data_IF_341496766488
#
_entry.id   IF_341496766488
#
_cell.length_a   1.000
_cell.length_b   1.000
_cell.length_c   1.000
_cell.angle_alpha   90.00
_cell.angle_beta   90.00
_cell.angle_gamma   90.00
#
_symmetry.space_group_name_H-M   'P 1'
#
loop_
_entity.id
_entity.type
_entity.pdbx_description
1 polymer ?
#
# COMPACT_ATOMS: atom_id res chain seq x y z
N UNK A 1 -8.60 33.86 9.21
CA UNK A 1 -7.27 32.71 9.81
C UNK A 1 -6.14 33.68 9.40
N UNK A 2 -5.09 34.07 9.29
CA UNK A 2 -4.02 35.32 9.16
C UNK A 2 -3.23 33.89 8.30
N UNK A 3 -2.93 34.48 7.14
CA UNK A 3 -2.28 33.69 6.27
C UNK A 3 -0.40 32.85 7.02
N UNK A 4 -0.10 33.44 8.03
CA UNK A 4 1.18 33.68 8.78
C UNK A 4 0.56 32.12 9.60
N UNK A 5 -0.56 32.36 10.28
CA UNK A 5 -0.88 31.33 10.92
C UNK A 5 -0.93 29.92 10.68
N UNK A 6 -1.72 29.82 8.96
CA UNK A 6 -2.29 28.83 8.09
C UNK A 6 -1.08 28.40 7.62
N UNK A 7 -0.10 29.10 7.39
CA UNK A 7 1.58 28.27 7.11
C UNK A 7 2.16 27.66 7.90
N UNK A 8 2.09 28.39 9.88
CA UNK A 8 2.56 27.56 10.31
C UNK A 8 2.06 26.04 10.38
N UNK A 9 0.98 25.90 10.83
CA UNK A 9 -0.14 25.09 11.06
C UNK A 9 0.07 23.65 9.40
N UNK A 10 0.48 24.52 8.23
CA UNK A 10 0.39 23.20 7.86
C UNK A 10 1.61 22.61 7.35
N UNK A 11 2.61 23.48 7.60
CA UNK A 11 4.41 23.14 8.34
C UNK A 11 4.38 22.10 8.89
N UNK A 12 3.46 21.92 10.37
CA UNK A 12 3.71 21.42 11.64
C UNK A 12 3.09 20.09 10.96
N UNK A 13 1.68 20.35 10.12
CA UNK A 13 0.85 19.07 9.74
C UNK A 13 1.84 18.36 8.82
N UNK A 14 2.61 18.73 7.60
CA UNK A 14 3.43 17.77 7.07
C UNK A 14 4.43 17.20 7.72
N UNK A 15 5.09 18.09 9.11
CA UNK A 15 6.20 17.42 9.42
C UNK A 15 5.63 16.05 10.40
N UNK A 16 4.48 16.28 10.64
CA UNK A 16 3.64 14.93 11.72
C UNK A 16 3.38 13.80 11.02
N UNK A 17 2.86 14.16 9.67
CA UNK A 17 2.74 13.32 8.86
C UNK A 17 3.83 12.61 7.94
N UNK A 18 5.21 13.01 8.01
CA UNK A 18 6.34 12.67 7.71
C UNK A 18 6.75 11.38 8.72
N UNK A 19 6.57 12.07 9.87
CA UNK A 19 7.00 11.25 11.20
C UNK A 19 5.96 10.02 11.13
N UNK A 20 4.57 10.25 11.24
CA UNK A 20 3.76 9.26 11.04
C UNK A 20 3.99 8.17 10.23
N UNK A 21 4.20 8.82 8.62
CA UNK A 21 4.40 7.13 8.02
C UNK A 21 5.48 6.64 8.07
N UNK A 22 6.50 7.14 8.70
CA UNK A 22 7.62 6.43 8.76
C UNK A 22 7.77 5.92 9.79
N UNK A 23 7.01 6.12 11.09
CA UNK A 23 6.76 4.87 12.25
C UNK A 23 5.36 3.63 12.15
N UNK A 24 4.72 4.31 11.35
CA UNK A 24 3.41 3.40 10.49
C UNK A 24 4.41 2.14 10.09
N UNK A 25 4.43 2.67 8.81
CA UNK A 25 5.38 1.37 8.22
C UNK A 25 6.81 1.05 8.81
N UNK A 26 7.38 1.58 9.53
CA UNK A 26 8.36 0.41 10.79
C UNK A 26 7.47 -0.33 10.92
N UNK A 27 6.22 0.01 12.22
CA UNK A 27 5.18 -1.14 12.81
C UNK A 27 5.01 -2.10 11.53
N UNK A 28 4.37 -1.94 10.57
CA UNK A 28 4.08 -3.04 9.92
C UNK A 28 4.92 -3.90 9.19
N UNK A 29 6.43 -3.02 9.05
CA UNK A 29 7.42 -3.97 8.82
C UNK A 29 7.92 -4.83 9.55
N UNK A 30 7.61 -4.70 11.19
CA UNK A 30 7.78 -5.70 12.70
C UNK A 30 6.85 -6.28 12.17
N UNK A 31 5.51 -6.70 12.23
CA UNK A 31 4.43 -7.36 12.11
C UNK A 31 4.68 -8.12 11.55
N UNK A 32 4.93 -7.75 9.58
CA UNK A 32 4.97 -8.98 8.71
C UNK A 32 5.61 -9.62 9.05
N UNK A 33 7.34 -9.52 9.50
CA UNK A 33 8.63 -10.09 9.66
C UNK A 33 8.08 -11.24 9.55
N UNK A 34 7.30 -12.03 11.16
CA UNK A 34 6.60 -12.96 11.21
C UNK A 34 6.22 -13.64 10.43
N UNK A 35 5.72 -13.51 8.98
CA UNK A 35 5.13 -13.96 7.48
C UNK A 35 6.66 -14.36 6.88
N UNK A 36 7.61 -13.84 6.93
CA UNK A 36 8.33 -13.97 5.98
C UNK A 36 8.30 -12.90 4.34
N UNK A 37 7.14 -11.60 4.87
CA UNK A 37 6.75 -10.26 4.15
C UNK A 37 7.47 -9.11 4.64
N UNK A 38 7.72 -8.67 3.38
CA UNK A 38 8.39 -7.39 3.81
C UNK A 38 7.18 -6.12 3.41
N UNK A 39 7.54 -5.14 3.93
CA UNK A 39 6.71 -3.94 3.67
C UNK A 39 6.12 -3.64 2.26
N UNK A 40 7.02 -3.17 1.69
CA UNK A 40 7.00 -3.38 -0.15
C UNK A 40 6.41 -4.39 -0.82
N UNK A 41 6.52 -6.12 -0.39
CA UNK A 41 5.67 -6.59 -0.29
C UNK A 41 4.78 -7.21 -0.14
N UNK A 42 4.08 -6.61 0.94
CA UNK A 42 2.52 -6.69 0.89
C UNK A 42 2.06 -5.63 0.31
N UNK A 43 2.34 -4.42 0.44
CA UNK A 43 1.95 -3.20 -0.65
C UNK A 43 1.66 -3.68 -1.93
N UNK A 44 2.44 -4.41 -2.56
CA UNK A 44 2.06 -4.60 -3.85
C UNK A 44 1.02 -5.70 -4.16
N UNK A 45 1.33 -6.74 -3.10
CA UNK A 45 0.23 -8.03 -2.75
C UNK A 45 -1.37 -7.28 -2.45
N UNK A 46 -1.40 -6.45 -1.24
CA UNK A 46 -2.66 -5.75 -1.72
C UNK A 46 -2.83 -4.41 -2.20
N UNK A 47 -2.51 -4.09 -2.99
CA UNK A 47 -2.57 -3.39 -4.38
C UNK A 47 -2.96 -4.26 -5.07
N UNK A 48 -2.54 -5.19 -5.73
CA UNK A 48 -3.09 -6.37 -6.63
C UNK A 48 -4.86 -6.51 -6.22
N UNK A 49 -4.44 -7.32 -4.59
CA UNK A 49 -5.89 -7.90 -4.45
C UNK A 49 -7.23 -6.49 -4.21
N UNK A 50 -6.93 -5.29 -3.80
CA UNK A 50 -8.03 -4.26 -4.35
C UNK A 50 -8.09 -4.19 -5.42
N UNK A 51 -7.42 -3.92 -6.75
CA UNK A 51 -7.83 -3.96 -8.17
C UNK A 51 -8.62 -5.25 -8.66
N UNK A 52 -8.99 -6.70 -7.79
CA UNK A 52 -9.66 -7.53 -8.08
C UNK A 52 -9.30 -8.14 -9.08
N UNK A 53 -9.96 -8.35 -10.12
CA UNK A 53 -9.49 -9.43 -11.03
C UNK A 53 -8.98 -8.76 -12.27
N UNK A 54 -8.03 -7.74 -12.41
CA UNK A 54 -8.25 -6.57 -13.33
C UNK A 54 -6.03 -6.88 -13.43
N UNK A 55 -6.32 -7.77 -14.43
CA UNK A 55 -4.70 -7.56 -14.60
C UNK A 55 -3.86 -6.25 -14.80
N UNK A 56 -2.78 -6.54 -14.43
CA UNK A 56 -1.77 -4.95 -14.34
C UNK A 56 0.12 -5.18 -14.55
N UNK A 57 0.14 -4.43 -15.74
CA UNK A 57 1.83 -4.08 -15.88
C UNK A 57 2.28 -3.98 -14.83
N UNK A 58 3.63 -4.36 -14.47
CA UNK A 58 4.74 -4.25 -13.85
C UNK A 58 4.94 -2.53 -13.48
N UNK A 59 4.75 -1.84 -14.72
CA UNK A 59 5.17 0.03 -14.53
C UNK A 59 3.92 0.23 -13.89
N UNK A 60 2.46 -0.26 -14.41
CA UNK A 60 1.20 0.19 -13.76
C UNK A 60 1.34 0.08 -11.47
N UNK A 61 1.80 -1.27 -11.57
CA UNK A 61 2.12 -1.46 -9.61
C UNK A 61 2.59 -1.04 -9.50
N UNK A 62 4.16 -0.13 -10.00
CA UNK A 62 5.51 0.32 -9.79
C UNK A 62 4.70 1.69 -9.46
N UNK A 63 3.53 2.73 -10.29
CA UNK A 63 3.35 3.76 -10.03
C UNK A 63 2.15 3.73 -8.81
N UNK A 64 1.40 2.72 -8.85
CA UNK A 64 0.36 2.69 -7.60
C UNK A 64 0.97 2.57 -5.89
N UNK A 65 1.81 1.48 -6.07
CA UNK A 65 2.91 1.66 -5.11
C UNK A 65 3.98 2.26 -4.20
N UNK A 66 4.45 3.12 -5.34
CA UNK A 66 5.61 4.05 -5.06
C UNK A 66 6.78 3.00 -4.65
N UNK A 67 6.64 2.00 -5.91
CA UNK A 67 7.93 1.21 -5.50
C UNK A 67 8.92 1.42 -7.17
N UNK A 68 10.18 1.10 -6.57
CA UNK A 68 11.02 1.23 -8.24
C UNK A 68 10.32 -0.17 -9.21
N UNK A 69 10.43 -0.20 -10.71
CA UNK A 69 9.63 -1.50 -11.12
C UNK A 69 10.94 -2.29 -11.31
N UNK A 70 12.22 -2.20 -10.80
CA UNK A 70 13.29 -3.35 -10.85
C UNK A 70 13.02 -4.23 -9.66
N UNK A 71 12.45 -2.94 -8.62
CA UNK A 71 11.82 -4.08 -7.00
C UNK A 71 10.29 -4.97 -7.03
N UNK A 72 9.83 -3.97 -7.89
CA UNK A 72 8.40 -4.77 -8.24
C UNK A 72 8.59 -5.90 -9.39
N UNK A 73 8.98 -5.97 -9.93
CA UNK A 73 9.73 -7.34 -10.57
C UNK A 73 10.10 -8.32 -9.99
N UNK A 74 11.58 -8.21 -9.02
CA UNK A 74 11.69 -9.16 -7.81
C UNK A 74 10.65 -9.59 -7.15
N UNK A 75 10.13 -8.43 -6.44
CA UNK A 75 8.36 -9.15 -5.84
C UNK A 75 7.70 -9.80 -6.73
N UNK A 76 7.02 -9.41 -7.60
CA UNK A 76 6.05 -10.66 -8.63
C UNK A 76 6.52 -11.49 -8.54
N UNK A 77 8.40 -11.82 -9.28
CA UNK A 77 8.90 -12.92 -9.51
C UNK A 77 8.74 -14.20 -8.28
N UNK A 78 9.03 -13.67 -6.99
CA UNK A 78 8.83 -14.30 -6.03
C UNK A 78 7.48 -14.80 -5.23
N UNK A 79 6.66 -14.48 -5.67
CA UNK A 79 5.09 -14.14 -5.42
C UNK A 79 4.72 -15.22 -6.70
N UNK A 80 5.13 -15.04 -7.81
CA UNK A 80 4.76 -15.84 -8.95
C UNK A 80 5.38 -17.26 -8.77
N UNK A 81 6.52 -17.72 -8.12
CA UNK A 81 7.31 -18.89 -7.82
C UNK A 81 6.78 -19.94 -6.77
N UNK A 82 6.02 -18.66 -5.86
CA UNK A 82 5.23 -19.11 -4.65
C UNK A 82 3.73 -19.16 -5.21
N UNK A 83 3.30 -19.55 -6.60
CA UNK A 83 1.66 -19.53 -7.05
C UNK A 83 0.93 -18.23 -6.39
N UNK A 84 1.48 -17.41 -5.63
CA UNK A 84 0.71 -16.29 -5.36
C UNK A 84 -0.08 -15.36 -6.69
N UNK A 85 1.13 -15.41 -7.21
CA UNK A 85 0.69 -15.09 -8.31
C UNK A 85 1.19 -15.02 -10.17
N UNK A 86 0.10 -14.58 -11.13
CA UNK A 86 0.32 -15.48 -12.58
C UNK A 86 0.72 -13.96 -12.84
N UNK A 87 1.52 -14.79 -13.65
CA UNK A 87 2.26 -13.11 -15.14
C UNK A 87 1.67 -14.05 -16.41
N UNK A 88 0.90 -13.56 -17.32
CA UNK A 88 0.52 -13.34 -18.34
C UNK A 88 1.02 -11.96 -19.39
N UNK A 89 1.20 -13.03 -21.22
CA UNK A 89 1.63 -12.12 -21.67
C UNK A 89 2.11 -12.59 -23.08
N UNK A 90 1.76 -12.02 -24.09
CA UNK A 90 2.81 -12.51 -25.13
C UNK A 90 4.19 -12.40 -25.21
N UNK A 91 4.37 -13.36 -25.49
CA UNK A 91 5.98 -13.80 -25.26
C UNK A 91 6.96 -12.43 -26.28
N UNK A 92 6.17 -12.33 -27.40
CA UNK A 92 7.24 -11.51 -28.35
C UNK A 92 7.24 -9.89 -27.46
N UNK A 93 6.77 -9.05 -26.09
CA UNK A 93 6.40 -8.08 -25.79
C UNK A 93 6.23 -7.95 -24.52
N UNK A 94 7.68 -7.83 -23.98
CA UNK A 94 7.60 -7.46 -22.37
C UNK A 94 7.64 -6.71 -21.68
N UNK A 95 7.14 -5.73 -22.54
CA UNK A 95 6.38 -4.69 -21.98
C UNK A 95 4.92 -5.02 -21.86
N UNK A 96 4.53 -5.46 -22.49
CA UNK A 96 2.68 -6.56 -22.06
C UNK A 96 2.64 -7.00 -20.99
N UNK A 97 3.66 -7.72 -20.04
CA UNK A 97 3.16 -9.24 -18.95
C UNK A 97 2.91 -8.34 -18.31
N UNK A 98 1.32 -8.82 -17.88
CA UNK A 98 0.17 -8.54 -17.10
C UNK A 98 0.23 -9.39 -15.63
N UNK A 99 0.22 -8.93 -14.57
CA UNK A 99 0.30 -9.67 -13.50
C UNK A 99 -0.99 -9.56 -12.83
N UNK A 100 -1.55 -11.19 -12.18
CA UNK A 100 -2.98 -11.22 -11.42
C UNK A 100 -2.98 -12.36 -10.50
N UNK A 101 -4.07 -11.90 -9.67
CA UNK A 101 -3.66 -12.97 -8.23
C UNK A 101 -4.24 -14.26 -9.00
N UNK A 102 -3.69 -15.28 -7.88
CA UNK A 102 -4.08 -16.80 -7.83
C UNK A 102 -5.41 -17.18 -7.06
N UNK A 103 -5.90 -18.10 -7.16
CA UNK A 103 -7.07 -18.30 -6.12
C UNK A 103 -6.75 -18.48 -4.86
N UNK A 104 -5.16 -18.83 -4.51
CA UNK A 104 -4.17 -18.84 -2.77
C UNK A 104 -3.63 -17.65 -2.58
N UNK A 105 -3.52 -16.35 -3.46
CA UNK A 105 -3.30 -15.36 -2.91
C UNK A 105 -3.83 -14.64 -2.14
N UNK A 106 -5.42 -14.59 -2.40
CA UNK A 106 -6.81 -14.32 -1.50
C UNK A 106 -6.15 -15.13 0.10
N UNK A 107 -6.13 -16.14 0.26
CA UNK A 107 -6.53 -16.96 1.46
C UNK A 107 -4.89 -16.11 2.18
N UNK A 108 -3.55 -15.96 1.43
CA UNK A 108 -2.48 -15.89 1.74
C UNK A 108 -2.47 -14.31 2.44
N UNK A 109 -3.51 -13.54 1.16
CA UNK A 109 -3.38 -11.66 1.97
C UNK A 109 -4.22 -12.13 3.07
N UNK A 110 -5.35 -12.43 2.91
CA UNK A 110 -6.33 -12.53 4.24
C UNK A 110 -5.74 -12.79 5.33
N UNK A 111 -4.77 -14.03 5.56
CA UNK A 111 -4.16 -14.34 6.71
C UNK A 111 -3.18 -13.30 6.91
N UNK A 112 -2.32 -12.39 6.20
CA UNK A 112 -1.51 -11.07 6.52
C UNK A 112 -2.31 -10.14 7.36
N UNK A 113 -3.42 -10.08 6.70
CA UNK A 113 -4.48 -8.81 7.50
C UNK A 113 -4.94 -9.31 8.62
N UNK A 114 -5.38 -10.70 9.09
CA UNK A 114 -5.50 -11.14 9.68
C UNK A 114 -4.89 -11.09 11.43
N UNK A 115 -3.67 -11.07 11.11
CA UNK A 115 -2.23 -11.05 11.75
C UNK A 115 -2.13 -9.32 12.05
N UNK A 116 -2.16 -8.37 10.95
CA UNK A 116 -2.52 -7.08 11.59
C UNK A 116 -3.16 -6.50 11.96
N UNK A 117 -4.76 -7.25 12.14
CA UNK A 117 -5.80 -6.66 12.73
C UNK A 117 -5.80 -6.44 13.88
N UNK A 118 -5.31 -7.17 15.34
CA UNK A 118 -5.06 -6.61 16.05
C UNK A 118 -4.58 -5.31 16.34
N UNK A 119 -3.35 -4.98 16.26
CA UNK A 119 -2.51 -3.86 16.00
C UNK A 119 -3.01 -3.18 15.39
N UNK A 120 -4.10 -2.69 14.41
CA UNK A 120 -4.76 -2.10 13.98
C UNK A 120 -5.74 -1.07 14.89
N UNK A 121 -6.56 -2.58 15.44
CA UNK A 121 -7.77 -1.98 16.21
C UNK A 121 -6.99 -1.57 17.27
N UNK A 122 -6.18 -1.73 18.11
CA UNK A 122 -5.59 -1.24 19.17
C UNK A 122 -5.31 -0.04 19.02
N UNK A 123 -4.75 0.64 17.69
CA UNK A 123 -4.14 2.12 17.67
C UNK A 123 -5.48 2.79 17.42
N UNK A 124 -6.62 2.25 17.41
CA UNK A 124 -8.07 3.29 17.11
C UNK A 124 -8.86 2.87 18.38
N UNK A 125 -8.78 1.97 19.18
CA UNK A 125 -9.52 1.62 20.26
C UNK A 125 -10.31 2.86 20.77
N UNK A 126 -9.28 3.48 21.46
CA UNK A 126 -10.11 4.99 22.09
C UNK A 126 -10.61 6.12 21.21
N UNK A 127 -10.82 5.52 19.82
CA UNK A 127 -11.95 6.70 19.06
C UNK A 127 -12.88 6.16 18.42
N UNK A 128 -14.12 7.78 18.72
CA UNK A 128 -15.10 7.16 18.08
C UNK A 128 -15.33 7.41 16.52
N UNK A 129 -16.38 6.93 16.41
CA UNK A 129 -16.70 6.30 14.36
C UNK A 129 -16.56 7.58 13.94
N UNK A 130 -17.33 8.80 14.08
CA UNK A 130 -17.57 10.08 13.77
C UNK A 130 -15.80 10.38 13.78
N UNK A 131 -15.05 10.17 14.74
CA UNK A 131 -13.96 10.56 14.55
C UNK A 131 -12.73 10.11 13.56
N UNK A 132 -12.99 8.53 13.47
CA UNK A 132 -12.28 7.61 12.15
C UNK A 132 -13.08 8.10 11.11
N UNK A 133 -14.21 8.37 11.06
CA UNK A 133 -14.59 8.48 9.48
C UNK A 133 -14.12 10.20 9.08
N UNK A 134 -14.35 10.89 9.80
CA UNK A 134 -13.82 12.24 9.60
C UNK A 134 -12.39 12.63 9.25
N UNK A 135 -11.48 11.43 9.76
CA UNK A 135 -9.69 11.56 9.73
C UNK A 135 -9.75 10.73 8.50
N UNK A 136 -10.23 9.31 7.94
CA UNK A 136 -10.54 8.51 6.78
C UNK A 136 -10.60 9.36 6.05
N UNK A 137 -11.50 10.72 6.15
CA UNK A 137 -11.87 11.21 4.52
C UNK A 137 -10.97 12.77 4.39
N UNK A 138 -10.36 13.32 5.54
CA UNK A 138 -8.81 14.53 5.40
C UNK A 138 -7.93 13.34 4.94
N UNK A 139 -7.93 12.13 4.95
CA UNK A 139 -6.70 11.63 4.73
C UNK A 139 -7.23 11.13 3.05
N UNK A 140 -7.86 10.80 2.92
CA UNK A 140 -8.51 10.76 1.46
C UNK A 140 -8.53 11.76 0.34
N UNK A 141 -8.80 12.96 1.04
CA UNK A 141 -8.71 14.23 0.74
C UNK A 141 -7.34 15.12 -0.10
N UNK A 142 -6.23 14.39 0.80
CA UNK A 142 -4.55 14.70 0.87
C UNK A 142 -4.14 13.70 -0.29
N UNK A 143 -4.38 12.33 0.25
CA UNK A 143 -3.46 11.56 -0.66
C UNK A 143 -4.21 11.55 -2.23
N UNK A 144 -5.90 12.31 -2.58
CA UNK A 144 -6.34 12.46 -3.76
C UNK A 144 -5.47 13.35 -4.42
N UNK A 145 -4.90 14.87 -3.36
CA UNK A 145 -4.32 15.97 -3.94
C UNK A 145 -2.63 15.47 -3.99
N UNK A 146 -2.16 14.30 -3.61
CA UNK A 146 -1.19 14.19 -3.91
C UNK A 146 -0.58 12.86 -5.29
N UNK A 147 -1.88 12.34 -5.64
CA UNK A 147 -1.81 11.69 -6.59
C UNK A 147 -2.06 12.50 -8.24
N UNK A 148 -2.67 13.71 -7.24
CA UNK A 148 -2.94 14.59 -8.99
C UNK A 148 -2.08 15.26 -8.92
N UNK A 149 -0.67 15.86 -8.08
CA UNK A 149 0.35 16.49 -8.59
C UNK A 149 1.41 15.90 -8.02
N UNK A 150 1.59 14.94 -8.92
CA UNK A 150 2.84 13.87 -8.87
C UNK A 150 4.03 15.14 -9.51
N UNK A 151 5.27 15.13 -9.17
CA UNK A 151 6.43 15.66 -9.60
C UNK A 151 6.98 15.07 -10.18
#
# INVERSE_FOLDING_TARGET
>A
MNARMQMSMAMQLSSELGRMTQSYNTRLAQLLRAHDVTYPQYAVLDHIMRNGSKAETISQISDAVEVLQPAVTKIVRKFAERGLLQVSGIEKDRRQKRVSMTGEAAAFISKLQAALMPDVLECFSDWPEEKLDTFTDQIRIFRRWLDENRV
#
